data_IF_764387710805
#
_entry.id   IF_764387710805
#
_cell.length_a   1.000
_cell.length_b   1.000
_cell.length_c   1.000
_cell.angle_alpha   90.00
_cell.angle_beta   90.00
_cell.angle_gamma   90.00
#
_symmetry.space_group_name_H-M   'P 1'
#
loop_
_entity.id
_entity.type
_entity.pdbx_description
1 polymer ?
#
# COMPACT_ATOMS: atom_id res chain seq x y z
N UNK A 1 64.86 20.27 -41.84
CA UNK A 1 65.20 20.29 -40.73
C UNK A 1 64.01 19.76 -40.02
N UNK A 2 62.99 18.50 -40.34
CA UNK A 2 61.62 17.86 -40.04
C UNK A 2 61.96 17.60 -38.69
N UNK A 3 61.13 17.29 -37.71
CA UNK A 3 61.12 16.48 -36.75
C UNK A 3 61.20 17.25 -35.28
N UNK A 4 60.14 17.62 -34.85
CA UNK A 4 59.93 18.50 -33.28
C UNK A 4 58.60 18.59 -32.91
N UNK A 5 57.92 19.10 -33.47
CA UNK A 5 56.66 19.38 -33.68
C UNK A 5 54.97 18.24 -33.47
N UNK A 6 55.64 17.19 -34.04
CA UNK A 6 54.66 15.72 -33.90
C UNK A 6 54.66 15.21 -32.43
N UNK A 7 55.35 15.05 -31.53
CA UNK A 7 55.72 14.27 -30.36
C UNK A 7 54.23 14.74 -29.01
N UNK A 8 54.25 16.19 -29.49
CA UNK A 8 53.12 17.11 -27.64
C UNK A 8 51.18 16.47 -28.20
N UNK A 9 50.97 16.80 -29.32
CA UNK A 9 49.90 16.06 -29.71
C UNK A 9 49.27 14.18 -29.18
N UNK A 10 50.20 13.57 -29.02
CA UNK A 10 50.45 12.24 -28.75
C UNK A 10 50.23 11.61 -27.60
N UNK A 11 50.64 12.57 -26.54
CA UNK A 11 50.95 12.12 -25.35
C UNK A 11 49.36 12.99 -24.28
N UNK A 12 48.46 13.21 -24.99
CA UNK A 12 47.34 14.01 -24.38
C UNK A 12 46.41 13.30 -24.31
N UNK A 13 46.24 12.51 -25.51
CA UNK A 13 44.84 11.34 -25.15
C UNK A 13 44.78 9.91 -24.67
N UNK A 14 46.19 9.86 -23.89
CA UNK A 14 46.13 8.24 -22.75
C UNK A 14 45.74 8.81 -21.34
N UNK A 15 45.20 9.83 -21.39
CA UNK A 15 44.49 10.05 -19.97
C UNK A 15 43.64 10.39 -19.78
N UNK A 16 42.56 8.99 -20.43
CA UNK A 16 41.56 8.78 -19.57
C UNK A 16 41.91 8.00 -18.58
N UNK A 17 41.34 8.60 -17.44
CA UNK A 17 40.95 7.06 -15.97
C UNK A 17 40.42 6.61 -16.67
N UNK A 18 40.55 5.26 -17.05
CA UNK A 18 39.69 4.19 -16.75
C UNK A 18 38.92 4.34 -14.85
N UNK A 19 38.12 4.80 -14.89
CA UNK A 19 37.21 5.35 -14.06
C UNK A 19 36.92 3.94 -13.65
N UNK A 20 37.81 2.54 -12.97
CA UNK A 20 37.63 1.44 -12.48
C UNK A 20 36.18 1.53 -11.50
N UNK A 21 34.75 0.98 -12.50
CA UNK A 21 33.75 0.79 -11.43
C UNK A 21 33.82 0.14 -10.50
N UNK A 22 33.94 0.58 -9.31
CA UNK A 22 33.81 0.49 -8.09
C UNK A 22 32.99 -0.54 -8.05
N UNK A 23 33.15 -1.80 -7.95
CA UNK A 23 31.92 -2.55 -7.70
C UNK A 23 31.57 -1.68 -6.09
N UNK A 24 30.19 -1.07 -6.67
CA UNK A 24 29.04 -0.68 -5.67
C UNK A 24 28.93 -2.25 -5.14
N UNK A 25 29.68 -2.59 -3.66
CA UNK A 25 29.02 -3.35 -2.77
C UNK A 25 27.77 -2.39 -2.68
N UNK A 26 26.68 -2.04 -2.76
CA UNK A 26 25.43 -2.97 -3.02
C UNK A 26 25.91 -3.79 -1.57
N UNK A 27 26.43 -3.15 -0.49
CA UNK A 27 25.97 -4.19 0.45
C UNK A 27 24.68 -4.55 0.75
N UNK A 28 24.19 -5.88 0.30
CA UNK A 28 23.19 -6.47 0.72
C UNK A 28 23.11 -6.57 1.84
N UNK A 29 22.66 -5.26 2.85
CA UNK A 29 22.43 -5.34 4.22
C UNK A 29 21.48 -6.48 4.02
N UNK A 30 21.33 -7.66 4.44
CA UNK A 30 20.29 -8.49 5.12
C UNK A 30 19.64 -8.20 5.65
N UNK A 31 18.56 -8.26 5.27
CA UNK A 31 17.22 -7.41 6.55
C UNK A 31 17.13 -8.47 7.62
N UNK A 32 17.97 -8.09 8.66
CA UNK A 32 18.34 -9.07 9.82
C UNK A 32 16.90 -9.59 10.52
N UNK A 33 16.03 -8.61 10.34
CA UNK A 33 14.60 -8.98 11.14
C UNK A 33 13.98 -9.60 10.19
N UNK A 34 13.58 -10.97 10.42
CA UNK A 34 12.15 -11.61 9.79
C UNK A 34 11.31 -10.47 9.05
N UNK A 35 10.57 -10.58 7.92
CA UNK A 35 9.30 -9.82 8.04
C UNK A 35 8.09 -10.34 9.02
N UNK A 36 7.28 -9.68 9.29
CA UNK A 36 6.67 -9.77 10.41
C UNK A 36 5.28 -10.91 9.28
N UNK A 37 5.12 -10.34 8.17
CA UNK A 37 3.44 -10.64 6.83
C UNK A 37 4.52 -10.83 6.05
N UNK A 38 3.98 -11.97 4.96
CA UNK A 38 4.20 -12.09 3.21
C UNK A 38 3.48 -11.61 2.91
N UNK A 39 3.28 -10.33 2.45
CA UNK A 39 2.20 -9.42 1.22
C UNK A 39 1.95 -9.86 0.25
N UNK A 40 3.09 -11.16 -0.65
CA UNK A 40 2.13 -12.00 -1.66
C UNK A 40 1.02 -12.80 -0.94
N UNK A 41 1.58 -13.54 0.09
CA UNK A 41 0.21 -14.58 0.73
C UNK A 41 -1.17 -13.49 0.64
N UNK A 42 -0.87 -12.37 0.95
CA UNK A 42 -2.19 -11.40 1.01
C UNK A 42 -2.85 -10.90 -0.45
N UNK A 43 -1.78 -10.62 -1.05
CA UNK A 43 -2.70 -10.45 -2.57
C UNK A 43 -2.68 -11.72 -3.37
N UNK A 44 -2.34 -12.94 -2.98
CA UNK A 44 -2.56 -14.67 -3.59
C UNK A 44 -4.50 -14.41 -2.48
N UNK A 45 -4.60 -14.38 -1.64
CA UNK A 45 -5.87 -14.22 -1.27
C UNK A 45 -7.08 -13.14 -1.39
N UNK A 46 -6.58 -12.23 -1.94
CA UNK A 46 -7.80 -10.72 -2.28
C UNK A 46 -8.01 -11.98 -3.19
N UNK A 47 -7.23 -11.96 -4.49
CA UNK A 47 -7.68 -12.43 -5.91
C UNK A 47 -8.73 -13.22 -5.76
N UNK A 48 -8.72 -14.53 -4.97
CA UNK A 48 -9.62 -15.58 -4.99
C UNK A 48 -11.45 -14.55 -4.00
N UNK A 49 -11.05 -13.98 -4.06
CA UNK A 49 -12.32 -13.13 -2.90
C UNK A 49 -12.99 -11.57 -3.76
N UNK A 50 -11.63 -11.12 -4.64
CA UNK A 50 -12.27 -10.07 -5.16
C UNK A 50 -13.32 -10.46 -6.58
N UNK A 51 -14.23 -9.48 -6.47
CA UNK A 51 -14.70 -10.13 -7.99
C UNK A 51 -14.36 -8.63 -8.84
N UNK A 52 -14.08 -9.17 -9.85
CA UNK A 52 -13.81 -8.51 -10.95
C UNK A 52 -15.11 -7.71 -11.62
N UNK A 53 -15.53 -6.99 -10.31
CA UNK A 53 -17.13 -5.96 -10.96
C UNK A 53 -16.48 -4.83 -11.77
N UNK A 54 -17.34 -4.64 -12.25
CA UNK A 54 -16.84 -3.43 -13.18
C UNK A 54 -17.21 -1.93 -12.41
N UNK A 55 -16.00 -1.28 -12.10
CA UNK A 55 -16.51 -0.23 -11.46
C UNK A 55 -17.19 0.37 -11.27
N UNK A 56 -18.76 0.23 -10.14
CA UNK A 56 -19.75 0.82 -10.11
C UNK A 56 -19.31 2.22 -9.86
N UNK A 57 -20.27 3.39 -10.68
CA UNK A 57 -19.57 4.43 -10.40
C UNK A 57 -19.74 6.06 -9.28
N UNK A 58 -19.22 4.47 -8.36
CA UNK A 58 -19.38 5.37 -6.66
C UNK A 58 -17.77 5.42 -6.67
N UNK A 59 -17.63 6.31 -5.48
CA UNK A 59 -16.31 7.12 -4.64
C UNK A 59 -15.75 5.97 -4.54
N UNK A 60 -14.55 6.25 -4.39
CA UNK A 60 -13.71 4.78 -3.70
C UNK A 60 -13.79 5.52 -2.56
N UNK A 61 -13.31 4.36 -1.47
CA UNK A 61 -13.21 3.88 -0.02
C UNK A 61 -12.00 4.48 -0.13
N UNK A 62 -10.98 3.80 -0.23
CA UNK A 62 -9.50 4.04 -0.27
C UNK A 62 -9.56 5.33 -0.89
N UNK A 63 -8.55 6.27 -0.52
CA UNK A 63 -7.46 7.65 -0.79
C UNK A 63 -7.13 6.21 -1.99
N UNK A 64 -6.73 7.45 -3.26
CA UNK A 64 -5.83 6.90 -4.67
C UNK A 64 -4.13 6.62 -3.87
N UNK A 65 -3.59 5.64 -4.19
CA UNK A 65 -2.04 5.56 -3.95
C UNK A 65 -1.25 6.32 -3.45
N UNK A 66 -1.28 7.55 -4.81
CA UNK A 66 -0.51 8.48 -4.54
C UNK A 66 -0.85 9.39 -3.27
N UNK A 67 -1.87 10.16 -3.35
CA UNK A 67 -2.51 10.61 -1.89
C UNK A 67 -1.91 9.66 -0.55
N UNK A 68 -2.28 8.12 -0.64
CA UNK A 68 -2.19 7.68 0.62
C UNK A 68 -0.14 7.54 0.81
N UNK A 69 0.52 7.65 -0.01
CA UNK A 69 1.64 7.87 -0.22
C UNK A 69 2.25 8.25 0.79
N UNK A 70 1.55 9.97 0.95
CA UNK A 70 2.08 10.79 1.32
C UNK A 70 1.48 10.67 3.25
N UNK A 71 0.31 9.98 3.41
CA UNK A 71 0.02 9.20 5.07
C UNK A 71 1.33 8.17 5.16
N UNK A 72 1.57 7.90 4.15
CA UNK A 72 2.45 6.00 4.34
C UNK A 72 4.03 6.88 4.93
N UNK A 73 4.50 7.98 4.29
CA UNK A 73 5.68 8.58 4.68
C UNK A 73 5.05 9.05 5.99
N UNK A 74 4.60 9.12 7.24
CA UNK A 74 4.11 9.41 8.27
C UNK A 74 3.93 8.28 9.36
N UNK A 75 5.20 7.44 9.64
CA UNK A 75 4.91 6.22 10.37
C UNK A 75 3.26 6.17 11.17
N UNK A 76 2.93 7.23 12.32
CA UNK A 76 2.31 7.20 13.51
C UNK A 76 0.65 7.06 12.54
N UNK A 77 1.09 7.91 11.32
CA UNK A 77 -0.15 8.15 10.86
C UNK A 77 -0.76 6.65 10.17
N UNK A 78 0.31 6.46 9.26
CA UNK A 78 -0.08 5.31 8.30
C UNK A 78 -0.43 4.04 9.20
N UNK A 79 -0.03 3.85 10.57
CA UNK A 79 0.14 2.76 11.71
C UNK A 79 -1.59 2.99 11.38
N UNK A 80 -1.99 4.41 12.26
CA UNK A 80 -3.25 4.29 12.70
C UNK A 80 -4.91 4.12 11.70
N UNK A 81 -4.15 4.69 10.18
CA UNK A 81 -5.07 4.66 8.95
C UNK A 81 -5.28 3.09 8.86
N UNK A 82 -4.15 2.63 8.24
CA UNK A 82 -4.20 1.32 8.21
C UNK A 82 -4.46 0.13 9.16
N UNK A 83 -4.44 0.45 10.31
CA UNK A 83 -5.09 -0.48 11.37
C UNK A 83 -7.19 -0.16 10.80
N UNK A 84 -7.10 0.80 10.86
CA UNK A 84 -8.96 1.49 10.83
C UNK A 84 -8.92 0.92 8.86
N UNK A 85 -8.54 0.75 8.11
CA UNK A 85 -8.59 -0.11 6.94
C UNK A 85 -8.38 -1.67 7.25
N UNK A 86 -7.78 -2.26 7.69
CA UNK A 86 -8.05 -3.43 8.02
C UNK A 86 -9.07 -4.02 9.01
N UNK A 87 -9.19 -3.31 9.76
CA UNK A 87 -10.67 -3.16 10.35
C UNK A 87 -12.05 -3.34 9.28
N UNK A 88 -12.30 -2.58 8.73
CA UNK A 88 -13.08 -2.19 7.59
C UNK A 88 -13.55 -3.21 7.07
N UNK A 89 -12.20 -3.81 6.53
CA UNK A 89 -12.28 -5.28 5.63
C UNK A 89 -12.30 -6.11 5.88
N UNK A 90 -12.26 -6.66 7.63
CA UNK A 90 -12.14 -7.97 8.19
C UNK A 90 -13.70 -7.62 8.40
N UNK A 91 -14.45 -6.33 8.90
CA UNK A 91 -15.54 -6.45 9.26
C UNK A 91 -16.80 -6.58 7.97
N UNK A 92 -16.44 -6.05 6.70
CA UNK A 92 -17.28 -6.72 5.50
C UNK A 92 -17.06 -8.26 5.03
N UNK A 93 -15.65 -8.46 5.32
CA UNK A 93 -15.54 -10.44 5.05
C UNK A 93 -16.60 -11.20 6.33
N UNK A 94 -16.64 -10.70 7.10
CA UNK A 94 -17.00 -11.52 8.27
C UNK A 94 -18.70 -11.20 7.69
N UNK A 95 -18.86 -10.23 7.67
CA UNK A 95 -20.51 -10.02 7.51
C UNK A 95 -20.92 -11.02 6.18
N UNK A 96 -19.95 -11.03 5.12
CA UNK A 96 -20.35 -11.44 3.69
C UNK A 96 -19.70 -13.27 3.80
N UNK A 97 -19.19 -13.47 4.78
CA UNK A 97 -18.89 -14.82 4.73
C UNK A 97 -19.76 -15.88 3.98
N UNK A 98 -20.83 -15.84 5.10
CA UNK A 98 -22.33 -16.73 4.49
C UNK A 98 -22.78 -17.12 2.80
N UNK A 99 -22.62 -15.36 2.81
CA UNK A 99 -22.76 -15.38 1.11
C UNK A 99 -21.70 -15.82 0.37
N UNK A 100 -20.58 -16.47 0.06
CA UNK A 100 -19.09 -16.82 -0.26
C UNK A 100 -19.20 -18.84 0.00
N UNK A 101 -19.78 -19.24 1.08
CA UNK A 101 -20.16 -20.36 1.55
C UNK A 101 -21.01 -21.13 0.53
N UNK A 102 -22.01 -20.34 0.06
CA UNK A 102 -22.85 -21.39 -0.83
C UNK A 102 -21.69 -21.88 -2.61
N UNK A 103 -20.89 -20.39 -2.89
CA UNK A 103 -20.14 -21.28 -3.96
C UNK A 103 -19.17 -21.70 -3.45
N UNK A 104 -18.71 -22.58 -2.41
CA UNK A 104 -17.47 -23.69 -2.21
C UNK A 104 -17.42 -24.80 -3.06
N UNK A 105 -17.00 -24.82 -3.97
CA UNK A 105 -16.97 -25.82 -5.01
C UNK A 105 -14.88 -26.05 -4.82
N UNK A 106 -14.26 -25.72 -3.87
CA UNK A 106 -13.10 -25.87 -3.33
C UNK A 106 -13.32 -25.87 -1.68
N UNK A 107 -12.01 -27.08 -1.32
CA UNK A 107 -11.90 -27.25 0.04
C UNK A 107 -11.16 -26.17 0.80
N UNK A 108 -11.22 -25.15 0.15
CA UNK A 108 -10.75 -23.93 1.49
C UNK A 108 -11.61 -22.39 1.08
N UNK A 109 -11.89 -22.34 2.47
CA UNK A 109 -13.09 -21.05 2.49
C UNK A 109 -11.93 -19.85 2.30
N UNK A 110 -11.58 -19.40 1.28
CA UNK A 110 -10.63 -18.38 1.50
C UNK A 110 -11.44 -16.77 1.89
N UNK A 111 -12.49 -16.91 2.04
CA UNK A 111 -13.18 -15.74 3.44
C UNK A 111 -12.35 -15.80 4.58
N UNK A 112 -12.67 -17.23 5.14
CA UNK A 112 -12.42 -17.22 6.59
C UNK A 112 -10.78 -16.67 6.50
N UNK A 113 -9.91 -17.31 6.06
CA UNK A 113 -8.65 -17.17 5.67
C UNK A 113 -8.07 -15.64 5.69
N UNK A 114 -9.10 -14.75 5.00
CA UNK A 114 -8.73 -13.81 4.55
C UNK A 114 -8.80 -13.52 6.22
N UNK A 115 -9.84 -13.41 6.97
CA UNK A 115 -10.43 -13.01 7.97
C UNK A 115 -8.93 -13.49 9.16
N UNK A 116 -8.46 -14.25 9.06
CA UNK A 116 -7.73 -14.79 9.86
C UNK A 116 -6.44 -13.96 9.73
N UNK A 117 -5.82 -13.77 8.22
CA UNK A 117 -5.10 -12.72 7.43
C UNK A 117 -5.21 -11.84 8.35
N UNK A 118 -5.96 -10.85 8.03
CA UNK A 118 -6.86 -9.86 8.52
C UNK A 118 -6.22 -8.94 9.95
N UNK A 119 -6.76 -10.74 11.23
CA UNK A 119 -6.34 -10.35 12.43
C UNK A 119 -5.05 -10.40 12.69
N UNK A 120 -4.19 -11.09 11.76
CA UNK A 120 -2.82 -11.10 12.00
C UNK A 120 -2.19 -10.14 11.82
N UNK A 121 -2.28 -9.28 10.45
CA UNK A 121 -2.07 -8.43 9.56
C UNK A 121 -2.31 -6.99 10.85
N UNK A 122 -3.13 -7.00 11.60
CA UNK A 122 -3.23 -5.94 12.99
C UNK A 122 -2.52 -5.91 13.47
N UNK A 123 -1.83 -7.27 13.98
CA UNK A 123 -0.69 -7.58 14.82
C UNK A 123 0.52 -7.06 14.39
N UNK A 124 0.93 -7.35 12.85
CA UNK A 124 2.38 -6.17 12.40
C UNK A 124 2.25 -5.43 12.54
N UNK A 125 0.93 -4.27 12.38
CA UNK A 125 1.02 -2.94 11.98
C UNK A 125 1.86 -2.62 13.43
N UNK A 126 2.32 -1.21 13.38
CA UNK A 126 3.51 -0.61 14.61
C UNK A 126 2.51 -0.62 15.48
N UNK A 127 2.46 -0.76 17.00
CA UNK A 127 2.16 -0.25 17.92
C UNK A 127 2.04 1.01 18.30
N UNK A 128 1.44 1.80 18.32
CA UNK A 128 1.37 2.95 18.96
C UNK A 128 0.89 3.41 20.15
N UNK A 129 1.48 3.85 20.83
CA UNK A 129 1.05 3.66 22.22
C UNK A 129 0.36 5.44 22.54
N UNK A 130 -1.28 5.25 21.94
CA UNK A 130 -2.22 5.49 22.43
C UNK A 130 -2.76 6.99 21.05
N UNK A 131 -1.67 7.22 20.68
CA UNK A 131 -2.25 8.63 19.64
C UNK A 131 -3.39 8.07 18.38
N UNK A 132 -3.63 6.73 18.12
CA UNK A 132 -4.36 6.55 17.24
C UNK A 132 -5.95 7.00 17.81
N UNK A 133 -6.22 7.30 19.08
CA UNK A 133 -7.76 7.43 19.16
C UNK A 133 -8.04 8.97 19.16
N UNK A 134 -7.09 9.89 19.59
CA UNK A 134 -6.83 11.44 19.37
C UNK A 134 -7.31 11.42 18.14
N UNK A 135 -6.06 11.09 16.74
CA UNK A 135 -6.37 11.38 15.41
C UNK A 135 -7.35 10.98 14.99
N UNK A 136 -8.24 9.71 15.31
CA UNK A 136 -9.71 9.47 14.62
C UNK A 136 -10.50 10.64 15.15
N UNK A 137 -10.93 11.41 16.72
CA UNK A 137 -11.72 11.97 16.95
C UNK A 137 -11.61 13.49 16.84
N UNK A 138 -10.26 13.93 16.11
CA UNK A 138 -9.63 14.56 15.58
C UNK A 138 -10.20 14.80 14.14
N UNK A 139 -9.85 13.59 13.22
CA UNK A 139 -10.58 13.53 11.89
C UNK A 139 -12.15 13.89 11.60
N UNK A 140 -13.09 12.98 13.01
CA UNK A 140 -14.47 13.14 12.91
C UNK A 140 -14.82 14.61 13.37
N UNK A 141 -14.39 15.56 14.26
CA UNK A 141 -14.59 17.12 14.54
C UNK A 141 -14.65 17.72 13.42
N UNK A 142 -13.43 17.44 12.64
CA UNK A 142 -13.00 18.87 11.50
C UNK A 142 -13.72 18.73 10.45
N UNK A 143 -14.80 18.25 10.37
CA UNK A 143 -16.37 17.56 9.44
C UNK A 143 -17.05 18.49 9.85
N UNK A 144 -17.16 18.81 10.98
CA UNK A 144 -18.40 19.42 10.86
C UNK A 144 -18.16 21.16 10.12
N UNK A 145 -17.24 21.70 10.01
CA UNK A 145 -16.54 22.86 9.97
C UNK A 145 -16.50 23.36 8.40
N UNK A 146 -16.43 22.30 7.11
CA UNK A 146 -16.09 22.54 6.30
C UNK A 146 -16.78 22.11 5.42
N UNK A 147 -17.62 23.24 4.38
CA UNK A 147 -18.05 22.14 2.98
C UNK A 147 -17.00 22.29 1.79
N UNK A 148 -17.26 21.38 1.20
CA UNK A 148 -16.57 21.38 0.63
C UNK A 148 -15.67 22.36 -0.87
N UNK A 149 -14.92 22.64 -0.43
CA UNK A 149 -13.96 23.26 -1.26
C UNK A 149 -13.09 22.35 -2.17
N UNK A 150 -13.36 22.46 -3.41
CA UNK A 150 -12.51 22.02 -4.20
C UNK A 150 -11.24 21.27 -4.23
N UNK A 151 -10.82 21.45 -3.29
CA UNK A 151 -9.27 20.69 -3.29
C UNK A 151 -9.38 19.71 -3.33
N UNK A 152 -8.28 19.24 -4.70
CA UNK A 152 -8.11 18.14 -5.26
C UNK A 152 -7.11 17.31 -4.06
N UNK A 153 -7.11 15.84 -3.74
CA UNK A 153 -6.67 14.89 -2.88
C UNK A 153 -4.73 15.57 -3.04
N UNK A 154 -4.79 15.99 -4.48
CA UNK A 154 -3.04 15.73 -4.46
C UNK A 154 -2.57 17.14 -3.89
N UNK A 155 -3.43 18.23 -3.13
CA UNK A 155 -2.73 19.06 -2.82
C UNK A 155 -2.99 19.16 -1.20
N UNK A 156 -3.61 18.41 -1.04
CA UNK A 156 -3.55 18.03 0.36
C UNK A 156 -2.71 17.64 1.22
N UNK A 157 -2.07 18.23 2.75
CA UNK A 157 -1.21 18.14 3.62
C UNK A 157 -1.83 16.38 4.05
N UNK A 158 -0.54 15.69 4.53
CA UNK A 158 -0.42 14.69 5.05
C UNK A 158 -1.70 14.15 6.32
N UNK A 159 -1.70 15.49 7.18
CA UNK A 159 -3.11 15.63 8.13
C UNK A 159 -4.44 15.80 7.63
N UNK A 160 -4.75 16.37 6.16
CA UNK A 160 -5.89 16.36 5.79
C UNK A 160 -6.03 15.11 4.91
N UNK A 161 -4.99 14.69 4.22
CA UNK A 161 -5.50 13.39 3.73
C UNK A 161 -5.75 12.29 4.76
N UNK A 162 -5.26 12.19 6.40
CA UNK A 162 -5.66 11.19 7.14
C UNK A 162 -6.78 11.56 7.82
N UNK A 163 -7.71 12.67 7.42
CA UNK A 163 -8.82 13.35 7.95
C UNK A 163 -9.41 12.69 7.00
N UNK A 164 -9.71 12.66 5.73
CA UNK A 164 -10.26 12.30 4.56
C UNK A 164 -10.29 10.85 4.55
N UNK A 165 -9.54 10.40 4.38
CA UNK A 165 -9.44 8.75 4.52
C UNK A 165 -10.07 8.23 5.84
N UNK A 166 -9.98 8.67 6.76
CA UNK A 166 -10.91 8.45 8.02
C UNK A 166 -12.03 8.41 8.37
N UNK A 167 -12.14 9.66 7.36
CA UNK A 167 -14.21 10.28 7.14
C UNK A 167 -14.47 9.00 6.37
N UNK A 168 -14.09 8.82 5.32
CA UNK A 168 -14.63 7.90 4.23
C UNK A 168 -14.77 6.58 4.94
N UNK A 169 -13.44 5.95 5.70
CA UNK A 169 -13.84 4.48 6.38
C UNK A 169 -14.96 4.73 6.91
N UNK A 170 -15.12 6.02 8.14
CA UNK A 170 -16.11 6.26 8.93
C UNK A 170 -17.31 6.06 8.04
N UNK A 171 -17.64 6.58 6.95
CA UNK A 171 -18.88 6.36 6.67
C UNK A 171 -19.25 5.17 5.29
N UNK A 172 -18.38 4.43 5.07
CA UNK A 172 -18.75 3.12 5.10
C UNK A 172 -19.03 2.45 6.10
N UNK A 173 -18.14 2.54 7.35
CA UNK A 173 -18.44 1.50 8.24
C UNK A 173 -20.12 1.35 8.85
N UNK A 174 -20.46 3.04 8.94
CA UNK A 174 -21.78 3.45 9.06
C UNK A 174 -22.81 2.85 8.15
N UNK A 175 -22.50 2.01 7.23
CA UNK A 175 -23.34 1.34 6.24
C UNK A 175 -22.81 0.29 5.82
N UNK A 176 -22.25 -0.28 6.74
CA UNK A 176 -21.65 -1.46 6.42
C UNK A 176 -22.55 -2.69 6.14
N UNK A 177 -23.58 -2.60 6.46
CA UNK A 177 -25.03 -3.18 6.20
C UNK A 177 -25.24 -3.27 4.55
N UNK A 178 -25.12 -2.73 3.61
CA UNK A 178 -25.36 -2.03 2.80
C UNK A 178 -24.33 -2.62 1.69
N UNK A 179 -25.34 -3.45 0.76
CA UNK A 179 -24.67 -4.73 -0.18
C UNK A 179 -23.48 -3.76 -1.10
N UNK A 180 -24.51 -2.74 -1.48
CA UNK A 180 -23.21 -1.60 -2.64
C UNK A 180 -22.33 -1.17 -2.02
N UNK A 181 -21.94 -0.78 -0.63
CA UNK A 181 -20.87 -0.82 -0.02
C UNK A 181 -19.36 -2.03 0.49
N UNK A 182 -20.83 -3.10 0.66
CA UNK A 182 -19.85 -4.54 1.24
C UNK A 182 -19.44 -4.93 -0.44
N UNK A 183 -19.51 -4.98 -1.23
CA UNK A 183 -19.38 -5.16 -2.79
C UNK A 183 -18.35 -4.75 -2.80
N UNK A 184 -18.29 -2.89 -2.72
CA UNK A 184 -16.94 -1.86 -3.24
C UNK A 184 -15.87 -2.12 -2.19
N UNK A 185 -16.59 -2.59 -0.99
CA UNK A 185 -15.15 -2.69 -0.23
C UNK A 185 -14.24 -4.28 -0.46
N UNK A 186 -14.92 -4.85 -0.95
CA UNK A 186 -14.76 -6.14 -1.30
C UNK A 186 -13.78 -6.12 -2.86
N UNK A 187 -14.44 -5.33 -3.89
CA UNK A 187 -13.72 -4.94 -5.17
C UNK A 187 -12.21 -4.20 -4.81
N UNK A 188 -12.29 -3.24 -3.54
CA UNK A 188 -11.01 -2.52 -3.41
C UNK A 188 -10.05 -3.50 -2.56
N UNK A 189 -10.33 -4.82 -2.06
CA UNK A 189 -9.72 -5.08 -1.19
C UNK A 189 -8.02 -6.00 -2.50
N UNK A 190 -8.55 -6.26 -3.46
CA UNK A 190 -7.83 -6.60 -4.35
C UNK A 190 -6.40 -5.40 -4.51
N UNK A 191 -6.52 -4.32 -3.66
CA UNK A 191 -5.70 -2.74 -3.93
C UNK A 191 -4.85 -3.26 -2.58
N UNK A 192 -5.55 -3.60 -1.55
CA UNK A 192 -5.04 -3.91 0.21
C UNK A 192 -3.59 -3.45 0.09
N UNK A 193 -3.00 -4.70 -0.28
CA UNK A 193 -1.63 -5.07 -0.09
C UNK A 193 -0.71 -3.89 -0.07
N UNK A 194 -1.19 -3.22 -1.70
CA UNK A 194 -0.68 -2.08 -1.82
C UNK A 194 -0.23 -0.99 -0.89
N UNK A 195 -1.22 -0.14 0.25
CA UNK A 195 -1.27 0.26 1.16
C UNK A 195 -0.46 -0.49 2.10
N UNK A 196 -0.36 -1.56 1.98
CA UNK A 196 0.71 -2.10 3.36
C UNK A 196 2.55 -1.60 3.52
N UNK A 197 2.82 -1.70 2.74
CA UNK A 197 4.24 -1.86 2.45
C UNK A 197 5.32 -0.48 3.30
N UNK A 198 5.71 -1.22 4.35
CA UNK A 198 5.95 -0.81 5.28
C UNK A 198 7.69 -1.44 6.13
N UNK A 199 8.21 -1.13 7.13
CA UNK A 199 9.36 -1.65 8.25
C UNK A 199 8.36 -2.77 8.54
N UNK A 200 8.28 -3.83 8.56
CA UNK A 200 8.03 -5.19 8.77
C UNK A 200 7.26 -6.12 7.74
N UNK A 201 7.25 -5.54 6.60
CA UNK A 201 6.21 -6.32 5.73
C UNK A 201 7.49 -6.99 4.53
N UNK A 202 7.29 -8.02 3.81
CA UNK A 202 8.38 -8.51 3.05
C UNK A 202 7.29 -7.77 1.92
N UNK A 203 8.11 -7.28 0.95
CA UNK A 203 7.41 -6.65 -0.32
C UNK A 203 7.25 -7.33 -1.10
N UNK A 204 6.34 -7.25 -2.26
CA UNK A 204 6.28 -8.28 -3.61
C UNK A 204 7.51 -7.55 -4.21
N UNK A 205 8.13 -8.30 -4.57
CA UNK A 205 9.18 -7.98 -5.76
C UNK A 205 8.56 -7.85 -6.95
N UNK A 206 8.17 -7.28 -7.69
CA UNK A 206 8.27 -7.06 -9.26
C UNK A 206 8.72 -7.50 -10.10
N UNK A 207 9.01 -8.92 -10.18
CA UNK A 207 9.75 -9.68 -10.93
C UNK A 207 9.90 -8.39 -12.52
N UNK A 208 10.60 -7.75 -13.01
CA UNK A 208 11.28 -7.37 -13.83
C UNK A 208 11.33 -8.55 -14.79
N UNK A 209 10.39 -9.45 -15.25
CA UNK A 209 10.88 -10.12 -16.32
C UNK A 209 11.58 -9.20 -17.73
N UNK A 210 12.71 -8.89 -17.84
CA UNK A 210 13.24 -8.63 -18.91
C UNK A 210 13.22 -9.70 -19.68
N UNK A 211 12.34 -10.14 -20.22
CA UNK A 211 12.74 -11.01 -21.66
C UNK A 211 13.72 -10.43 -22.43
N UNK A 212 14.77 -11.48 -21.59
CA UNK A 212 15.89 -11.27 -23.24
C UNK A 212 15.70 -12.37 -24.00
N UNK A 213 14.96 -12.33 -25.17
CA UNK A 213 14.73 -12.48 -26.37
C UNK A 213 16.72 -12.29 -27.24
N UNK A 214 17.02 -13.67 -27.52
CA UNK A 214 18.63 -13.31 -28.03
C UNK A 214 18.36 -15.02 -28.27
#
# INVERSE_FOLDING_TARGET
MAGAFLYVFLNLMLSIPVLEGMPRTQADMCITEKPCFDLILLAKMEEHVSKNVIDADGENILLNHGSFDKIRKKRNHHSCVLRKIITLFQDVLIRTEGRSALHATENINYHRELIDIMEHLKTCIHKVKDNCANLYNNAFKTSTAASPTTTSERDMTPKQLVALQLQKLKNAQERVTDVEVQDRVLDELKALHSYMPGRGFRKVERTKEKHRVS
#
